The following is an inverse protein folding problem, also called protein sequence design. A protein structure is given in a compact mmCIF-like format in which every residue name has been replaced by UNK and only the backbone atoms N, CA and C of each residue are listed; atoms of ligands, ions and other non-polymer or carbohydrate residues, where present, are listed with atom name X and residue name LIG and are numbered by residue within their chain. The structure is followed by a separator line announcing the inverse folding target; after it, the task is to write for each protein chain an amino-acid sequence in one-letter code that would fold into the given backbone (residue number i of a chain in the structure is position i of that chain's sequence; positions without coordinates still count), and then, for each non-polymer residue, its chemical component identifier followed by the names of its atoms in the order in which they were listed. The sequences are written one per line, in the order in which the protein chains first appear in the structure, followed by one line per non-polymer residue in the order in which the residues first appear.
data_IF_516269420454
#
_entry.id   IF_516269420454
#
_cell.length_a   1.000
_cell.length_b   1.000
_cell.length_c   1.000
_cell.angle_alpha   90.00
_cell.angle_beta   90.00
_cell.angle_gamma   90.00
#
_symmetry.space_group_name_H-M   'P 1'
#
loop_
_entity.id
_entity.type
_entity.pdbx_description
1 polymer ?
#
# COMPACT_ATOMS: atom_id res chain seq x y z
N UNK A 1 -8.45 -10.49 1.38
CA UNK A 1 -8.00 -9.92 -0.09
C UNK A 1 -7.94 -8.60 -0.22
N UNK A 2 -7.52 -7.42 0.90
CA UNK A 2 -7.05 -6.42 0.51
C UNK A 2 -5.39 -6.09 0.23
N UNK A 3 -5.06 -7.02 1.14
CA UNK A 3 -3.14 -7.29 0.64
C UNK A 3 -2.93 -7.40 -0.70
N UNK A 4 -3.42 -8.26 -1.25
CA UNK A 4 -3.82 -8.69 -2.80
C UNK A 4 -4.26 -7.51 -3.52
N UNK A 5 -4.95 -6.73 -3.30
CA UNK A 5 -5.82 -5.51 -4.00
C UNK A 5 -4.84 -4.33 -3.78
N UNK A 6 -3.76 -4.10 -2.73
CA UNK A 6 -2.54 -3.25 -2.17
C UNK A 6 -1.49 -3.63 -3.49
N UNK A 7 -1.06 -4.84 -3.10
CA UNK A 7 0.21 -5.25 -4.15
C UNK A 7 -0.20 -4.44 -5.93
N UNK A 8 -1.59 -5.35 -6.42
CA UNK A 8 -2.03 -4.73 -7.60
C UNK A 8 -2.13 -3.17 -7.92
N UNK A 9 -2.57 -2.81 -7.04
CA UNK A 9 -3.03 -0.70 -7.21
C UNK A 9 -0.96 -0.52 -7.56
N UNK A 10 -0.63 -0.84 -6.25
CA UNK A 10 1.01 -0.49 -6.76
C UNK A 10 1.75 -0.71 -7.79
N UNK A 11 1.82 -1.97 -7.87
CA UNK A 11 2.01 -2.38 -9.31
C UNK A 11 1.31 -1.80 -10.79
N UNK A 12 0.23 -1.72 -10.50
CA UNK A 12 -0.54 -0.75 -11.71
C UNK A 12 0.03 0.87 -12.09
N UNK A 13 0.20 1.17 -10.91
CA UNK A 13 0.64 2.36 -10.73
C UNK A 13 2.06 2.26 -10.99
N UNK A 14 3.31 2.07 -10.35
CA UNK A 14 4.41 1.78 -11.01
C UNK A 14 4.76 1.24 -12.48
N UNK A 15 3.93 0.23 -13.15
CA UNK A 15 3.86 0.15 -14.07
C UNK A 15 3.36 1.21 -15.87
N UNK A 16 2.48 1.77 -15.11
CA UNK A 16 1.56 2.96 -15.36
C UNK A 16 2.46 4.38 -15.87
N UNK A 17 3.36 4.10 -14.80
CA UNK A 17 3.77 5.41 -14.63
C UNK A 17 5.41 5.63 -14.79
N UNK A 18 5.63 4.14 -14.62
CA UNK A 18 7.39 3.87 -15.18
C UNK A 18 7.51 3.61 -16.71
N UNK A 19 6.06 3.48 -17.23
CA UNK A 19 5.93 2.69 -18.67
C UNK A 19 7.22 3.00 -19.64
N UNK A 20 7.77 4.23 -19.32
CA UNK A 20 8.35 4.88 -20.59
C UNK A 20 9.80 5.05 -20.24
N UNK A 21 10.01 4.38 -18.94
CA UNK A 21 11.69 4.50 -18.07
C UNK A 21 11.87 3.02 -17.73
N UNK A 22 11.25 2.31 -17.38
CA UNK A 22 11.15 1.16 -16.51
C UNK A 22 10.15 0.11 -16.90
N UNK A 23 10.58 -1.16 -17.21
CA UNK A 23 10.10 -2.85 -17.11
C UNK A 23 9.97 -3.29 -15.79
N UNK A 24 8.79 -3.24 -15.46
CA UNK A 24 7.94 -3.35 -13.83
C UNK A 24 7.83 -4.72 -13.50
N UNK A 25 7.96 -5.24 -13.12
CA UNK A 25 8.22 -6.97 -12.82
C UNK A 25 7.51 -7.22 -11.46
N UNK A 26 6.94 -8.51 -11.19
CA UNK A 26 6.27 -9.22 -10.04
C UNK A 26 6.64 -9.72 -9.39
N UNK A 27 7.84 -10.34 -7.79
CA UNK A 27 8.74 -10.92 -7.59
C UNK A 27 9.78 -11.65 -7.89
N UNK A 28 10.04 -11.96 -9.24
CA UNK A 28 10.89 -12.45 -10.26
C UNK A 28 10.97 -11.44 -11.48
N UNK A 29 12.24 -11.42 -11.69
CA UNK A 29 12.43 -10.86 -13.48
C UNK A 29 11.77 -11.71 -14.66
N UNK A 30 11.19 -10.65 -14.99
CA UNK A 30 10.51 -11.72 -16.76
C UNK A 30 11.45 -12.09 -17.42
N UNK A 31 10.71 -13.49 -18.02
CA UNK A 31 12.03 -14.15 -18.56
C UNK A 31 12.15 -13.76 -20.17
N UNK A 32 11.52 -12.32 -20.22
CA UNK A 32 11.67 -11.86 -21.72
C UNK A 32 12.11 -10.02 -20.33
N UNK A 33 13.65 -10.35 -20.19
CA UNK A 33 14.82 -9.10 -20.00
C UNK A 33 14.42 -7.95 -21.00
N UNK A 34 14.32 -6.73 -20.39
CA UNK A 34 14.21 -5.28 -20.98
C UNK A 34 15.90 -5.73 -21.55
N UNK A 35 16.39 -4.59 -22.49
CA UNK A 35 17.65 -3.93 -22.87
C UNK A 35 17.76 -3.11 -21.64
N UNK A 36 18.74 -3.29 -20.89
CA UNK A 36 19.12 -2.68 -19.34
C UNK A 36 19.92 -0.97 -19.81
N UNK A 37 20.74 -1.38 -21.17
CA UNK A 37 20.84 0.18 -21.45
C UNK A 37 19.41 1.01 -22.07
N UNK A 38 18.63 0.85 -22.64
CA UNK A 38 17.49 1.70 -22.14
C UNK A 38 16.09 1.55 -21.69
N UNK A 39 16.28 0.34 -21.22
CA UNK A 39 14.82 0.94 -19.86
C UNK A 39 15.29 -0.17 -18.91
N UNK A 40 14.85 0.53 -17.67
CA UNK A 40 15.28 -0.06 -16.08
C UNK A 40 14.69 -1.40 -16.13
N UNK A 41 15.26 -2.26 -15.36
CA UNK A 41 14.60 -3.74 -15.07
C UNK A 41 13.96 -3.19 -13.27
N UNK A 42 12.52 -2.97 -13.10
CA UNK A 42 12.23 -2.56 -11.78
C UNK A 42 11.56 -4.03 -11.25
N UNK A 43 12.04 -4.77 -10.48
CA UNK A 43 11.33 -6.03 -9.71
C UNK A 43 10.65 -5.38 -7.96
N UNK A 44 9.17 -5.77 -8.45
CA UNK A 44 8.45 -5.19 -7.08
C UNK A 44 8.34 -7.03 -6.17
N UNK A 45 8.92 -6.98 -4.92
CA UNK A 45 8.87 -8.23 -4.11
C UNK A 45 8.02 -7.54 -2.39
N UNK A 46 6.94 -8.12 -2.25
CA UNK A 46 6.23 -8.35 -1.06
C UNK A 46 7.50 -8.96 -0.05
N UNK A 47 7.86 -7.91 0.97
CA UNK A 47 8.89 -8.89 2.17
C UNK A 47 7.87 -9.30 3.29
N UNK A 48 6.79 -8.17 3.58
CA UNK A 48 6.53 -8.68 4.98
C UNK A 48 5.38 -7.84 5.23
N UNK A 49 4.39 -8.38 5.78
CA UNK A 49 3.33 -7.33 6.46
C UNK A 49 3.32 -7.70 7.67
N UNK A 50 3.03 -7.07 8.58
CA UNK A 50 2.67 -6.66 10.02
C UNK A 50 1.48 -6.11 10.57
N UNK A 51 0.86 -6.10 11.77
CA UNK A 51 -0.14 -5.25 12.38
C UNK A 51 1.22 -3.61 13.02
N UNK A 52 0.77 -2.51 12.70
CA UNK A 52 1.00 -0.96 13.14
C UNK A 52 1.24 -0.92 14.11
N UNK A 53 0.88 -1.88 15.45
CA UNK A 53 0.84 -1.77 16.69
C UNK A 53 2.69 -2.70 17.37
N UNK A 54 2.38 -3.65 16.24
CA UNK A 54 3.99 -4.69 16.53
C UNK A 54 5.18 -3.21 16.22
N UNK A 55 4.94 -2.57 15.28
CA UNK A 55 6.55 -1.47 15.21
C UNK A 55 6.40 -0.53 16.13
N UNK A 56 5.11 -0.45 17.13
CA UNK A 56 5.42 0.62 18.22
C UNK A 56 6.47 0.24 19.24
N UNK A 57 6.17 -1.62 19.62
CA UNK A 57 6.73 -2.31 20.58
C UNK A 57 8.23 -2.21 20.46
N UNK A 58 8.94 -1.68 19.50
CA UNK A 58 10.75 -1.73 19.44
C UNK A 58 10.78 -0.14 19.25
N UNK A 59 10.35 1.12 19.48
CA UNK A 59 10.51 2.41 19.90
C UNK A 59 10.68 2.64 21.53
N UNK A 60 10.82 1.44 21.99
CA UNK A 60 10.72 2.40 24.12
C UNK A 60 12.56 2.33 24.34
N UNK A 61 13.18 3.35 23.88
CA UNK A 61 14.29 4.04 24.36
C UNK A 61 13.20 5.75 24.60
N UNK A 62 13.47 5.91 26.15
CA UNK A 62 13.16 6.86 27.17
C UNK A 62 13.19 7.84 26.10
N UNK A 63 11.79 8.67 26.10
CA UNK A 63 12.44 9.95 25.64
C UNK A 63 11.52 10.76 24.50
N UNK A 64 11.32 9.69 23.41
CA UNK A 64 10.52 10.08 22.42
C UNK A 64 9.37 10.50 22.01
N UNK A 65 8.44 11.13 22.38
CA UNK A 65 7.14 11.72 21.89
C UNK A 65 6.70 11.35 20.60
N UNK A 66 5.29 10.74 20.70
CA UNK A 66 4.75 10.84 19.43
C UNK A 66 4.94 11.33 18.16
N UNK A 67 4.87 10.19 17.36
CA UNK A 67 5.03 10.62 15.91
C UNK A 67 4.00 11.74 15.54
N UNK A 68 3.62 13.20 14.63
CA UNK A 68 3.12 14.07 14.44
C UNK A 68 1.73 13.78 14.60
N UNK A 69 0.86 14.96 15.26
CA UNK A 69 -0.21 14.47 15.68
C UNK A 69 -1.42 14.97 14.75
N UNK A 70 -1.15 14.93 13.56
CA UNK A 70 -2.15 14.70 12.23
C UNK A 70 -2.55 13.39 11.68
N UNK A 71 -1.90 12.26 13.35
CA UNK A 71 -2.28 11.08 12.77
C UNK A 71 -3.16 10.46 13.86
N UNK A 72 -4.15 11.21 14.59
CA UNK A 72 -5.02 10.97 15.33
C UNK A 72 -5.98 10.73 14.97
N UNK A 73 -6.59 11.08 13.43
CA UNK A 73 -8.09 10.85 12.94
C UNK A 73 -8.05 9.67 11.87
N UNK A 74 -7.23 9.03 12.45
CA UNK A 74 -7.38 7.67 11.29
C UNK A 74 -7.88 6.37 12.69
N UNK A 75 -9.41 5.93 12.55
CA UNK A 75 -9.84 5.02 13.16
C UNK A 75 -9.88 4.83 14.16
N UNK A 76 -11.23 4.58 15.18
CA UNK A 76 -11.11 4.12 16.27
C UNK A 76 -10.50 2.91 17.13
N UNK A 77 -9.72 1.75 16.07
CA UNK A 77 -9.27 0.83 16.56
C UNK A 77 -8.14 0.67 16.19
N UNK A 78 -7.12 0.31 16.95
CA UNK A 78 -5.51 0.06 16.82
C UNK A 78 -4.98 -0.98 16.29
N UNK A 79 -6.18 -2.52 16.45
CA UNK A 79 -5.52 -3.24 15.87
C UNK A 79 -5.84 -3.80 14.49
N UNK A 80 -6.46 -2.42 13.49
CA UNK A 80 -7.09 -3.27 12.04
C UNK A 80 -6.30 -2.13 10.90
N UNK A 81 -5.04 -1.64 12.05
CA UNK A 81 -3.96 -1.02 10.85
C UNK A 81 -2.73 -1.98 10.76
N UNK A 82 -2.44 -2.11 9.01
CA UNK A 82 -1.32 -3.04 8.69
C UNK A 82 -0.09 -1.99 7.88
N UNK A 83 1.12 -2.77 8.10
CA UNK A 83 2.20 -2.45 7.39
C UNK A 83 2.42 -3.79 6.01
N UNK A 84 2.41 -2.63 4.84
CA UNK A 84 2.67 -4.02 3.98
C UNK A 84 4.38 -3.20 3.85
N UNK A 85 5.08 -4.00 3.82
CA UNK A 85 6.46 -3.53 3.52
C UNK A 85 7.06 -4.44 1.85
N UNK A 86 7.63 -3.70 0.88
CA UNK A 86 7.97 -4.31 -0.50
C UNK A 86 9.14 -3.47 -0.72
N UNK A 87 9.87 -4.53 -1.25
CA UNK A 87 11.50 -4.37 -1.66
C UNK A 87 11.46 -3.87 -3.51
N UNK A 88 11.91 -3.24 -3.20
CA UNK A 88 12.23 -2.90 -5.15
C UNK A 88 13.65 -3.26 -5.42
N UNK A 89 13.42 -3.85 -6.97
CA UNK A 89 15.03 -4.32 -7.32
C UNK A 89 14.93 -3.56 -8.34
N UNK A 90 15.90 -2.55 -8.54
CA UNK A 90 15.99 -1.87 -10.07
C UNK A 90 17.29 -2.14 -10.96
N UNK A 91 17.01 -3.01 -11.93
CA UNK A 91 18.47 -2.89 -12.43
C UNK A 91 18.59 -1.83 -14.10
N UNK A 92 20.10 -1.69 -14.24
CA UNK A 92 20.50 -0.46 -15.21
C UNK A 92 21.43 -0.97 -15.84
N UNK A 93 22.04 -0.55 -17.12
CA UNK A 93 23.12 -0.40 -17.44
C UNK A 93 23.56 0.38 -18.47
N UNK A 94 24.64 1.06 -18.37
CA UNK A 94 25.67 1.95 -19.29
C UNK A 94 26.71 2.22 -19.34
N UNK A 95 27.56 2.71 -20.09
CA UNK A 95 28.58 2.96 -20.36
C UNK A 95 29.63 4.17 -19.55
N UNK A 96 28.66 4.82 -19.01
CA UNK A 96 28.69 6.36 -17.93
C UNK A 96 27.98 5.91 -16.92
N UNK A 97 29.07 6.26 -15.39
CA UNK A 97 28.51 6.15 -14.01
C UNK A 97 27.57 7.28 -13.65
N UNK A 98 28.03 8.43 -14.13
CA UNK A 98 26.90 9.86 -14.19
C UNK A 98 25.77 9.23 -14.32
N UNK A 99 25.23 9.08 -16.09
CA UNK A 99 23.99 8.78 -16.21
C UNK A 99 23.54 7.48 -16.56
N UNK A 100 24.23 6.40 -15.59
CA UNK A 100 23.96 5.63 -14.88
C UNK A 100 22.95 6.24 -13.40
N UNK A 101 23.71 7.36 -12.55
CA UNK A 101 22.92 7.81 -11.23
C UNK A 101 21.62 8.66 -11.70
N UNK A 102 22.08 9.07 -12.93
CA UNK A 102 20.48 10.37 -13.95
C UNK A 102 19.45 9.35 -13.94
N UNK A 103 19.44 8.32 -14.33
CA UNK A 103 18.42 7.33 -14.58
C UNK A 103 18.13 6.39 -13.74
N UNK A 104 18.59 6.28 -13.00
CA UNK A 104 18.08 5.78 -11.32
C UNK A 104 17.28 6.97 -10.71
N UNK A 105 17.88 7.68 -10.90
CA UNK A 105 17.23 9.28 -10.05
C UNK A 105 15.96 9.43 -11.03
N UNK A 106 15.45 9.38 -12.02
CA UNK A 106 14.47 9.77 -13.05
C UNK A 106 13.75 8.40 -12.03
N UNK A 107 13.51 6.93 -12.50
CA UNK A 107 13.00 5.80 -12.37
C UNK A 107 12.52 6.16 -10.54
N UNK A 108 13.44 6.56 -9.96
CA UNK A 108 12.84 6.79 -8.57
C UNK A 108 12.43 8.14 -7.98
N UNK A 109 12.14 8.74 -8.79
CA UNK A 109 11.64 9.77 -8.74
C UNK A 109 10.51 9.77 -9.10
N UNK A 110 9.79 9.51 -10.31
CA UNK A 110 8.51 9.08 -11.02
C UNK A 110 7.87 7.89 -10.29
N UNK A 111 8.91 7.05 -10.14
CA UNK A 111 7.83 5.98 -8.80
C UNK A 111 7.34 6.39 -7.41
N UNK A 112 8.22 7.47 -7.01
CA UNK A 112 7.38 8.04 -5.60
C UNK A 112 6.73 8.99 -5.71
N UNK A 113 7.20 9.82 -6.71
CA UNK A 113 5.83 10.87 -7.01
C UNK A 113 4.77 9.94 -7.51
N UNK A 114 4.53 8.84 -8.07
CA UNK A 114 3.26 8.23 -8.49
C UNK A 114 2.39 7.55 -7.21
N UNK A 115 3.45 7.45 -6.07
CA UNK A 115 2.75 6.63 -4.63
C UNK A 115 2.19 8.12 -4.26
N UNK A 116 2.78 9.47 -4.21
CA UNK A 116 2.48 10.57 -3.21
C UNK A 116 1.17 11.36 -4.03
N UNK A 117 1.11 10.83 -5.29
CA UNK A 117 -0.23 11.49 -6.21
C UNK A 117 -1.89 11.06 -5.40
N UNK A 118 -1.94 12.35 -4.77
CA UNK A 118 -3.31 12.75 -4.25
C UNK A 118 -4.66 12.77 -5.27
N UNK A 119 -4.13 12.47 -6.60
CA UNK A 119 -5.36 12.61 -7.66
C UNK A 119 -6.04 10.99 -7.61
N UNK A 120 -5.54 10.16 -7.12
CA UNK A 120 -6.12 8.48 -7.37
C UNK A 120 -6.61 7.83 -6.34
N UNK A 121 -7.61 7.36 -5.81
CA UNK A 121 -7.84 7.18 -4.37
C UNK A 121 -7.62 5.53 -4.13
N UNK A 122 -6.65 5.94 -3.35
CA UNK A 122 -5.30 5.05 -2.71
C UNK A 122 -5.67 4.03 -1.64
N UNK A 123 -5.43 2.66 -1.39
CA UNK A 123 -6.10 1.73 -0.41
C UNK A 123 -4.75 2.06 0.53
N UNK A 124 -3.41 2.51 0.24
CA UNK A 124 -2.68 3.30 1.71
C UNK A 124 -2.88 4.16 1.87
N UNK A 125 -3.03 4.47 3.56
CA UNK A 125 -2.87 5.83 3.97
C UNK A 125 -2.23 7.00 4.21
N UNK A 126 -0.48 5.74 4.32
CA UNK A 126 0.84 6.62 4.30
C UNK A 126 1.67 5.76 3.70
N UNK A 127 2.65 6.85 2.64
CA UNK A 127 3.55 5.93 2.53
C UNK A 127 4.86 6.48 2.56
N UNK A 128 6.03 5.75 3.05
CA UNK A 128 7.12 5.32 3.26
C UNK A 128 8.69 5.14 2.85
N UNK A 129 9.02 5.77 2.00
CA UNK A 129 10.49 5.44 1.42
C UNK A 129 11.75 4.81 2.12
N UNK A 130 11.96 3.88 2.83
CA UNK A 130 13.04 3.80 3.72
C UNK A 130 14.44 3.26 3.20
N UNK A 131 15.32 2.16 3.54
CA UNK A 131 16.41 2.29 3.16
C UNK A 131 16.98 1.99 1.79
N UNK A 132 18.19 2.55 1.31
CA UNK A 132 18.37 2.75 -0.47
C UNK A 132 19.34 2.08 -0.19
N UNK A 133 19.76 0.56 -0.91
CA UNK A 133 21.09 0.55 -0.81
C UNK A 133 21.50 0.27 -2.41
N UNK A 134 22.81 0.67 -2.71
CA UNK A 134 23.39 1.26 -4.08
C UNK A 134 24.59 0.43 -4.31
N UNK A 135 24.51 -0.68 -5.74
CA UNK A 135 26.18 -0.80 -6.05
C UNK A 135 25.86 -1.01 -7.24
N UNK A 136 27.41 -0.81 -7.59
CA UNK A 136 28.21 -1.27 -9.30
C UNK A 136 28.61 -2.16 -9.47
N UNK A 137 28.62 -2.79 -10.44
CA UNK A 137 28.92 -4.43 -10.65
C UNK A 137 29.81 -3.74 -12.89
N UNK A 138 31.13 -4.44 -13.02
CA UNK A 138 31.62 -4.24 -13.96
C UNK A 138 31.10 -5.51 -14.88
N UNK A 139 30.84 -5.08 -15.59
CA UNK A 139 30.51 -6.54 -16.77
C UNK A 139 30.86 -6.49 -18.16
N UNK A 140 30.99 -7.39 -19.11
CA UNK A 140 31.98 -7.07 -20.38
C UNK A 140 30.59 -6.41 -21.32
N UNK A 141 30.04 -6.06 -21.28
CA UNK A 141 28.85 -5.16 -21.93
C UNK A 141 28.70 -3.95 -21.29
N UNK A 142 29.31 -3.16 -20.03
CA UNK A 142 28.98 -2.07 -19.52
C UNK A 142 29.18 -2.50 -18.15
N UNK A 143 28.74 -0.96 -17.68
CA UNK A 143 28.84 -0.92 -16.18
C UNK A 143 27.38 -1.31 -15.70
N UNK A 144 26.28 -2.38 -14.67
CA UNK A 144 25.50 -2.58 -14.31
C UNK A 144 25.70 -1.76 -13.25
N UNK A 145 24.73 -0.89 -12.64
CA UNK A 145 24.38 -0.22 -11.46
C UNK A 145 22.36 -1.01 -10.85
N UNK A 146 22.58 -1.75 -9.79
CA UNK A 146 21.82 -1.96 -9.01
C UNK A 146 21.26 -1.21 -8.16
N UNK A 147 19.99 -0.99 -7.95
CA UNK A 147 19.53 -0.40 -6.41
C UNK A 147 18.23 -0.98 -6.30
N UNK A 148 18.54 -0.88 -4.50
CA UNK A 148 17.19 -1.66 -3.31
C UNK A 148 16.99 -0.63 -2.86
N UNK A 149 15.78 -0.73 -2.75
CA UNK A 149 14.91 0.08 -2.15
C UNK A 149 13.75 -0.39 -0.81
N UNK A 150 13.33 -0.26 0.05
CA UNK A 150 12.42 -0.96 0.94
C UNK A 150 11.46 0.15 0.96
N UNK A 151 10.54 -0.13 0.48
CA UNK A 151 9.21 0.84 0.65
C UNK A 151 7.87 0.45 2.01
N UNK A 152 7.62 1.27 2.77
CA UNK A 152 6.53 0.67 3.69
C UNK A 152 5.06 1.89 3.50
N UNK A 153 3.82 0.66 3.20
CA UNK A 153 2.65 0.71 2.84
C UNK A 153 1.59 1.05 4.25
N UNK A 154 1.10 1.84 5.15
CA UNK A 154 0.49 1.72 6.00
C UNK A 154 -0.91 2.08 5.64
N UNK A 155 -1.92 0.73 5.46
CA UNK A 155 -3.33 1.07 5.45
C UNK A 155 -4.14 0.14 6.33
N UNK A 156 -5.46 0.36 6.39
CA UNK A 156 -6.84 0.36 7.05
C UNK A 156 -7.33 -1.34 6.60
N UNK A 157 -6.94 -2.04 7.47
CA UNK A 157 -8.19 -3.76 7.40
C UNK A 157 -9.30 -3.08 7.48
N UNK A 158 -10.23 -2.75 6.53
CA UNK A 158 -11.98 -3.40 6.78
C UNK A 158 -12.11 -4.12 7.26
N UNK A 159 -12.37 -4.79 8.46
CA UNK A 159 -13.11 -6.07 9.03
C UNK A 159 -14.53 -5.43 7.99
N UNK A 160 -15.10 -6.75 6.84
CA UNK A 160 -16.00 -6.88 6.26
C UNK A 160 -16.72 -7.04 7.78
N UNK A 161 -18.01 -6.00 7.41
CA UNK A 161 -19.22 -6.04 8.67
C UNK A 161 -19.90 -7.40 8.05
N UNK A 162 -19.67 -8.58 8.63
CA UNK A 162 -20.66 -9.36 8.82
C UNK A 162 -22.12 -8.68 8.79
N UNK A 163 -23.04 -8.46 7.78
CA UNK A 163 -23.86 -7.90 7.67
C UNK A 163 -24.70 -8.27 9.19
N UNK A 164 -25.14 -7.34 10.21
CA UNK A 164 -25.95 -7.16 11.31
C UNK A 164 -26.95 -8.42 11.04
N UNK A 165 -27.16 -8.72 12.25
CA UNK A 165 -28.47 -9.48 12.18
C UNK A 165 -29.27 -8.48 11.69
N UNK A 166 -30.23 -9.15 10.11
CA UNK A 166 -31.17 -7.76 9.93
C UNK A 166 -32.40 -7.56 11.73
N UNK A 167 -32.68 -6.25 11.81
CA UNK A 167 -33.57 -5.69 12.19
C UNK A 167 -34.94 -5.98 11.89
N UNK A 168 -35.28 -7.01 12.06
CA UNK A 168 -36.48 -8.12 11.79
C UNK A 168 -38.11 -7.11 12.29
N UNK A 169 -38.14 -7.24 13.24
CA UNK A 169 -39.04 -5.74 13.94
C UNK A 169 -38.56 -4.81 14.83
N UNK A 170 -38.85 -3.67 14.78
CA UNK A 170 -38.56 -2.87 16.04
C UNK A 170 -40.37 -2.47 16.67
N UNK A 171 -39.73 -2.38 18.05
CA UNK A 171 -40.87 -2.08 18.95
C UNK A 171 -40.74 -0.87 19.75
N UNK A 172 -41.71 -0.50 19.95
CA UNK A 172 -41.47 0.96 21.07
C UNK A 172 -42.27 0.93 21.94
N UNK A 173 -41.80 1.33 22.98
CA UNK A 173 -42.59 1.11 24.73
C UNK A 173 -41.72 1.35 25.77
N UNK A 174 -42.21 1.91 26.80
CA UNK A 174 -41.15 1.93 28.07
C UNK A 174 -41.39 0.81 28.97
N UNK A 175 -39.81 0.47 29.54
CA UNK A 175 -38.98 -0.41 30.28
C UNK A 175 -40.69 -0.94 31.30
N UNK A 176 -41.26 -2.41 30.98
CA UNK A 176 -42.44 -2.72 32.08
C UNK A 176 -43.86 -2.32 31.70
N UNK A 177 -43.83 -2.28 30.10
CA UNK A 177 -45.17 -1.83 29.68
C UNK A 177 -45.36 -2.57 28.11
N UNK A 178 -46.45 -2.76 27.53
CA UNK A 178 -46.80 -3.59 26.35
C UNK A 178 -46.10 -2.73 25.70
N UNK A 179 -45.28 -3.20 24.48
CA UNK A 179 -44.22 -2.93 23.21
C UNK A 179 -45.11 -2.14 21.89
N UNK A 180 -45.34 -1.54 21.17
CA UNK A 180 -45.78 -1.64 20.02
C UNK A 180 -45.14 -2.06 19.04
N UNK A 181 -45.60 -2.86 18.01
CA UNK A 181 -44.46 -2.91 16.78
C UNK A 181 -44.56 -1.71 15.27
N UNK A 182 -43.25 -1.34 15.59
CA UNK A 182 -43.94 0.13 14.33
C UNK A 182 -42.94 -0.29 13.25
N UNK A 183 -42.22 -1.19 13.21
CA UNK A 183 -41.84 -1.76 11.51
C UNK A 183 -41.28 -3.35 12.14
N UNK A 184 -41.73 -3.83 10.78
CA UNK A 184 -41.50 -5.48 10.13
C UNK A 184 -41.37 -5.80 9.15
N UNK A 185 -40.08 -6.20 8.78
CA UNK A 185 -39.53 -6.75 7.32
C UNK A 185 -40.51 -7.94 6.69
N UNK A 186 -41.35 -8.15 7.54
CA UNK A 186 -42.76 -9.37 6.70
C UNK A 186 -43.99 -8.58 6.22
N UNK A 187 -44.34 -7.80 6.89
CA UNK A 187 -45.15 -6.65 6.24
C UNK A 187 -45.53 -6.18 4.98
N UNK A 188 -46.28 -6.91 4.45
CA UNK A 188 -46.88 -6.73 2.79
C UNK A 188 -47.08 -4.85 3.32
N UNK A 189 -46.93 -4.15 2.12
CA UNK A 189 -47.38 -2.65 2.33
C UNK A 189 -48.43 -2.98 2.14
N UNK A 190 -49.95 -2.35 2.72
CA UNK A 190 -50.84 -2.37 2.98
C UNK A 190 -51.83 -2.43 3.85
N UNK A 191 -52.06 -2.13 4.85
CA UNK A 191 -53.03 -1.55 5.01
C UNK A 191 -53.27 -0.37 5.97
N UNK A 192 -53.70 0.89 5.34
CA UNK A 192 -54.18 2.44 6.10
C UNK A 192 -55.41 1.92 7.19
N UNK A 193 -55.38 2.05 7.94
CA UNK A 193 -56.66 2.40 9.03
C UNK A 193 -56.23 3.26 10.01
#
# INVERSE_FOLDING_TARGET
MQRTTLITQVLERLTTSLAQVAQVDYLIPSQVAPDLTQQAQLTVTPTQERQASELQSKGTDKGVSYGPAYNKNLSPNLLDRRVLSVQLDIALMDGDKARLLERLDEVLSKGEAAMLADDVPTHWQHFIAEQTTFAFSQHSEGIKAQLQLSWSFYYQVEQSESPGTPITDVYLGQQGYEHKLIYSTQTPAGEVL
#
